data_IF_562254822221
#
_entry.id   IF_562254822221
#
_cell.length_a   1.000
_cell.length_b   1.000
_cell.length_c   1.000
_cell.angle_alpha   90.00
_cell.angle_beta   90.00
_cell.angle_gamma   90.00
#
_symmetry.space_group_name_H-M   'P 1'
#
loop_
_entity.id
_entity.type
_entity.pdbx_description
1 polymer ?
#
# COMPACT_ATOMS: atom_id res chain seq x y z
N UNK A 1 27.30 -65.00 31.77
CA UNK A 1 25.97 -64.74 30.88
C UNK A 1 25.18 -63.62 30.42
N UNK A 2 24.94 -63.95 29.16
CA UNK A 2 24.59 -63.15 28.22
C UNK A 2 23.09 -63.20 28.22
N UNK A 3 22.55 -62.02 28.67
CA UNK A 3 21.16 -62.05 28.53
C UNK A 3 20.69 -61.40 27.33
N UNK A 4 19.76 -62.00 26.24
CA UNK A 4 19.36 -61.45 25.02
C UNK A 4 18.47 -60.11 25.46
N UNK A 5 18.81 -58.94 25.19
CA UNK A 5 17.89 -57.60 25.46
C UNK A 5 16.86 -57.86 24.92
N UNK A 6 15.78 -57.82 25.11
CA UNK A 6 14.29 -58.05 24.83
C UNK A 6 14.29 -57.30 23.22
N UNK A 7 13.80 -58.30 22.11
CA UNK A 7 13.66 -56.71 20.57
C UNK A 7 12.27 -56.57 20.87
N UNK A 8 11.95 -56.19 21.98
CA UNK A 8 10.30 -55.46 22.07
C UNK A 8 10.92 -53.89 22.03
N UNK A 9 11.80 -53.25 22.89
CA UNK A 9 12.40 -52.43 23.27
C UNK A 9 13.04 -51.52 21.90
N UNK A 10 13.11 -52.00 21.14
CA UNK A 10 14.08 -51.91 20.01
C UNK A 10 12.78 -51.04 19.06
N UNK A 11 12.11 -52.09 18.74
CA UNK A 11 10.67 -51.66 17.75
C UNK A 11 9.83 -50.30 18.44
N UNK A 12 10.08 -50.23 19.86
CA UNK A 12 8.83 -48.74 20.49
C UNK A 12 9.76 -47.61 20.29
N UNK A 13 11.12 -48.07 20.49
CA UNK A 13 12.47 -46.76 19.84
C UNK A 13 12.26 -46.39 18.66
N UNK A 14 12.36 -47.30 17.62
CA UNK A 14 12.24 -47.12 16.51
C UNK A 14 10.74 -46.27 16.09
N UNK A 15 9.89 -46.78 16.45
CA UNK A 15 8.21 -46.04 16.47
C UNK A 15 8.11 -44.65 17.01
N UNK A 16 8.92 -44.66 18.21
CA UNK A 16 8.89 -43.47 19.09
C UNK A 16 10.07 -42.14 18.26
N UNK A 17 11.10 -42.83 17.74
CA UNK A 17 11.96 -41.76 16.78
C UNK A 17 11.11 -41.19 15.59
N UNK A 18 10.56 -42.50 14.74
CA UNK A 18 9.75 -42.35 13.61
C UNK A 18 8.35 -41.22 13.84
N UNK A 19 8.15 -41.02 15.07
CA UNK A 19 6.60 -40.23 15.45
C UNK A 19 7.60 -38.85 15.40
N UNK A 20 8.34 -38.89 16.11
CA UNK A 20 9.22 -37.49 16.84
C UNK A 20 9.40 -36.72 15.46
N UNK A 21 9.99 -37.61 14.23
CA UNK A 21 10.74 -37.53 13.28
C UNK A 21 9.63 -36.39 12.49
N UNK A 22 8.54 -36.94 12.20
CA UNK A 22 7.32 -36.58 11.63
C UNK A 22 6.55 -35.57 12.40
N UNK A 23 6.21 -35.52 13.62
CA UNK A 23 6.09 -34.35 14.38
C UNK A 23 6.80 -33.29 14.67
N UNK A 24 8.12 -33.21 14.25
CA UNK A 24 9.19 -32.27 14.12
C UNK A 24 8.89 -31.99 12.60
N UNK A 25 8.73 -32.50 11.30
CA UNK A 25 8.75 -31.98 10.22
C UNK A 25 7.73 -31.33 10.02
N UNK A 26 6.22 -32.41 10.74
CA UNK A 26 5.32 -31.09 10.64
C UNK A 26 5.32 -29.91 11.16
N UNK A 27 5.70 -29.55 12.49
CA UNK A 27 5.92 -28.10 12.94
C UNK A 27 6.70 -27.44 11.96
N UNK A 28 8.14 -27.67 11.74
CA UNK A 28 8.88 -26.65 10.72
C UNK A 28 8.05 -26.22 9.70
N UNK A 29 7.22 -27.48 8.76
CA UNK A 29 6.40 -26.85 7.79
C UNK A 29 4.98 -26.07 7.98
N UNK A 30 4.71 -25.74 8.90
CA UNK A 30 4.19 -25.31 9.62
C UNK A 30 4.59 -23.85 9.83
N UNK A 31 5.78 -23.90 11.13
CA UNK A 31 6.46 -22.16 10.67
C UNK A 31 7.28 -21.87 9.87
N UNK A 32 7.52 -22.42 8.65
CA UNK A 32 7.77 -22.12 7.43
C UNK A 32 6.96 -21.61 6.42
N UNK A 33 5.64 -22.20 6.69
CA UNK A 33 4.41 -21.69 5.76
C UNK A 33 4.17 -20.07 6.68
N UNK A 34 3.53 -20.33 7.73
CA UNK A 34 3.86 -18.97 8.52
C UNK A 34 4.69 -17.92 8.33
N UNK A 35 6.00 -17.95 7.73
CA UNK A 35 7.05 -16.97 7.31
C UNK A 35 6.89 -16.70 5.94
N UNK A 36 6.32 -17.64 5.00
CA UNK A 36 6.40 -17.49 3.98
C UNK A 36 4.99 -16.44 3.63
N UNK A 37 4.04 -16.64 4.57
CA UNK A 37 2.30 -15.78 4.42
C UNK A 37 3.06 -14.43 4.81
N UNK A 38 3.81 -14.37 5.89
CA UNK A 38 4.21 -13.25 6.63
C UNK A 38 5.52 -11.98 5.53
N UNK A 39 5.88 -12.87 4.94
CA UNK A 39 7.38 -12.03 3.88
C UNK A 39 6.06 -11.64 2.29
N UNK A 40 5.04 -12.36 2.19
CA UNK A 40 4.32 -12.03 1.46
C UNK A 40 3.42 -11.26 1.47
N UNK A 41 2.83 -10.36 2.96
CA UNK A 41 2.61 -8.99 3.28
C UNK A 41 3.90 -7.63 3.44
N UNK A 42 4.71 -8.34 3.73
CA UNK A 42 5.42 -7.52 3.88
C UNK A 42 6.35 -6.87 2.68
N UNK A 43 7.88 -6.52 2.55
CA UNK A 43 8.62 -6.08 1.54
C UNK A 43 8.44 -6.26 0.25
N UNK A 44 8.48 -7.58 -0.17
CA UNK A 44 7.96 -8.34 -1.08
C UNK A 44 7.05 -8.42 -1.99
N UNK A 45 5.70 -8.18 -1.01
CA UNK A 45 4.65 -8.13 -1.35
C UNK A 45 3.20 -6.69 -1.22
N UNK A 46 2.01 -6.72 -1.04
CA UNK A 46 1.32 -5.37 -1.78
C UNK A 46 1.83 -4.60 -1.38
N UNK A 47 2.61 -4.23 -0.27
CA UNK A 47 2.63 -3.16 0.35
C UNK A 47 4.60 -2.34 -0.40
N UNK A 48 4.65 -2.84 -1.02
CA UNK A 48 5.89 -2.80 -1.82
C UNK A 48 5.73 -2.54 -3.20
N UNK A 49 4.17 -3.03 -4.06
CA UNK A 49 4.43 -2.41 -5.23
C UNK A 49 4.41 -1.44 -5.96
N UNK A 50 4.71 -1.32 -7.17
CA UNK A 50 4.44 0.01 -7.75
C UNK A 50 3.17 0.22 -7.68
N UNK A 51 2.88 1.67 -8.28
CA UNK A 51 1.15 2.46 -8.14
C UNK A 51 0.63 1.67 -9.43
N UNK A 52 1.57 1.27 -10.51
CA UNK A 52 0.98 0.17 -11.50
C UNK A 52 0.47 -1.29 -11.11
N UNK A 53 1.02 -1.75 -10.83
CA UNK A 53 1.02 -3.58 -10.31
C UNK A 53 0.22 -3.28 -8.80
N UNK A 54 -0.55 -1.93 -8.16
CA UNK A 54 -0.45 -2.42 -6.57
C UNK A 54 -1.92 -3.29 -6.48
N UNK A 55 -2.81 -3.53 -7.44
CA UNK A 55 -3.99 -4.52 -7.46
C UNK A 55 -4.12 -5.90 -8.41
N UNK A 56 -2.89 -6.06 -8.87
CA UNK A 56 -2.90 -6.58 -9.81
C UNK A 56 -2.40 -6.70 -10.91
N UNK A 57 -1.16 -7.10 -11.91
CA UNK A 57 -1.21 -6.31 -13.38
C UNK A 57 -0.11 -7.37 -13.86
N UNK A 58 -0.71 -8.77 -14.18
CA UNK A 58 -0.72 -9.67 -15.12
C UNK A 58 -1.36 -10.15 -16.07
N UNK A 59 -2.79 -9.93 -16.36
CA UNK A 59 -3.38 -9.76 -17.16
C UNK A 59 -3.75 -8.76 -18.59
N UNK A 60 -4.40 -9.20 -19.40
CA UNK A 60 -4.43 -8.36 -20.56
C UNK A 60 -5.18 -7.04 -20.73
N UNK A 61 -5.73 -7.19 -19.08
CA UNK A 61 -6.25 -5.22 -18.81
C UNK A 61 -5.53 -4.97 -17.01
N UNK A 62 -5.19 -4.62 -17.09
CA UNK A 62 -4.68 -4.10 -15.31
C UNK A 62 -5.75 -3.25 -15.18
N UNK A 63 -5.96 -3.25 -13.35
CA UNK A 63 -6.72 -2.15 -13.14
C UNK A 63 -6.70 -0.53 -13.03
N UNK A 64 -4.97 -0.49 -13.23
CA UNK A 64 -4.39 0.56 -13.41
C UNK A 64 -5.00 1.60 -15.02
N UNK A 65 -4.88 0.51 -16.00
CA UNK A 65 -5.66 1.20 -17.46
C UNK A 65 -6.92 0.98 -17.05
N UNK A 66 -7.66 0.56 -16.63
CA UNK A 66 -9.29 1.14 -16.13
C UNK A 66 -9.40 1.74 -15.70
N UNK A 67 -8.90 2.24 -14.67
CA UNK A 67 -8.51 4.03 -13.62
C UNK A 67 -7.70 4.92 -14.59
N UNK A 68 -6.86 4.73 -15.19
CA UNK A 68 -6.48 5.74 -16.04
C UNK A 68 -7.50 5.75 -17.19
N UNK A 69 -8.08 4.95 -17.69
CA UNK A 69 -9.13 5.62 -18.99
C UNK A 69 -10.14 5.85 -18.55
N UNK A 70 -10.37 6.09 -17.15
CA UNK A 70 -11.42 6.47 -16.41
C UNK A 70 -10.90 7.96 -16.56
N UNK A 71 -10.14 8.47 -16.01
CA UNK A 71 -9.27 9.55 -15.76
C UNK A 71 -9.56 10.38 -16.58
N UNK A 72 -9.01 9.64 -17.88
CA UNK A 72 -8.97 10.17 -19.44
C UNK A 72 -10.39 10.42 -20.18
N UNK A 73 -11.55 9.78 -20.20
CA UNK A 73 -12.52 9.92 -21.09
C UNK A 73 -13.27 10.74 -19.72
N UNK A 74 -13.70 10.44 -18.46
CA UNK A 74 -14.50 10.85 -18.22
C UNK A 74 -14.58 12.06 -17.12
N UNK A 75 -13.13 12.19 -16.06
CA UNK A 75 -13.09 13.04 -15.22
C UNK A 75 -11.79 14.03 -15.23
N UNK A 76 -10.79 13.98 -16.35
CA UNK A 76 -10.64 15.17 -16.79
C UNK A 76 -11.07 16.28 -17.64
N UNK A 77 -12.51 15.95 -18.43
CA UNK A 77 -13.06 16.36 -19.24
C UNK A 77 -14.19 17.47 -18.00
N UNK A 78 -14.03 16.94 -16.82
CA UNK A 78 -14.71 17.83 -16.02
C UNK A 78 -14.20 18.58 -15.15
N UNK A 79 -12.85 18.18 -14.91
CA UNK A 79 -11.85 18.84 -14.62
C UNK A 79 -11.29 20.18 -14.62
N UNK A 80 -11.50 20.22 -16.04
CA UNK A 80 -10.84 21.63 -17.47
C UNK A 80 -12.53 22.32 -17.49
N UNK A 81 -13.48 21.51 -16.93
CA UNK A 81 -14.74 22.10 -17.53
C UNK A 81 -14.71 23.08 -15.91
N UNK A 82 -14.53 22.49 -14.90
CA UNK A 82 -14.70 23.40 -13.57
C UNK A 82 -13.55 24.20 -13.85
N UNK A 83 -12.36 24.24 -14.18
CA UNK A 83 -11.30 25.30 -14.38
C UNK A 83 -11.66 26.77 -15.00
N UNK A 84 -12.39 26.11 -15.95
CA UNK A 84 -12.83 27.08 -16.91
C UNK A 84 -13.87 27.69 -16.11
N UNK A 85 -15.08 27.14 -15.91
CA UNK A 85 -15.66 27.91 -14.65
C UNK A 85 -15.05 28.77 -13.32
N UNK A 86 -14.13 28.41 -12.72
CA UNK A 86 -13.43 29.53 -11.68
C UNK A 86 -12.45 30.31 -12.62
N UNK A 87 -12.43 30.07 -13.77
CA UNK A 87 -11.30 31.05 -14.15
C UNK A 87 -12.59 32.46 -14.76
N UNK A 88 -13.61 31.97 -15.01
CA UNK A 88 -14.50 32.94 -15.68
C UNK A 88 -15.13 33.51 -14.36
N UNK A 89 -15.30 33.28 -12.64
CA UNK A 89 -15.85 33.64 -12.13
C UNK A 89 -14.64 34.36 -11.46
N UNK A 90 -13.41 34.43 -11.48
CA UNK A 90 -12.18 35.48 -11.41
C UNK A 90 -12.49 36.33 -12.36
N UNK A 91 -12.49 36.12 -13.15
CA UNK A 91 -12.77 37.15 -14.75
C UNK A 91 -13.83 38.20 -13.89
N UNK A 92 -15.22 38.12 -13.52
CA UNK A 92 -16.04 38.29 -13.40
C UNK A 92 -15.67 39.50 -11.95
N UNK A 93 -15.47 38.84 -11.36
CA UNK A 93 -14.13 39.48 -10.00
C UNK A 93 -13.55 40.62 -10.25
N UNK A 94 -12.44 40.12 -11.11
CA UNK A 94 -11.73 41.41 -11.11
C UNK A 94 -12.28 42.45 -12.04
N UNK A 95 -13.36 41.85 -13.09
CA UNK A 95 -14.01 43.29 -13.64
C UNK A 95 -14.95 44.01 -13.15
N UNK A 96 -15.81 43.41 -12.20
CA UNK A 96 -16.59 44.04 -10.80
C UNK A 96 -15.73 45.23 -10.08
N UNK A 97 -14.64 44.72 -9.79
CA UNK A 97 -13.20 45.71 -9.37
C UNK A 97 -13.15 47.33 -9.88
N UNK A 98 -13.09 46.56 -11.62
CA UNK A 98 -12.08 47.68 -12.22
C UNK A 98 -13.79 49.08 -12.61
N UNK A 99 -14.80 48.78 -12.32
CA UNK A 99 -15.65 49.92 -12.53
C UNK A 99 -15.78 51.19 -11.39
N UNK A 100 -14.39 51.10 -10.19
CA UNK A 100 -14.04 52.18 -9.86
C UNK A 100 -13.07 52.65 -9.50
N UNK A 101 -12.07 52.58 -11.17
CA UNK A 101 -10.57 53.25 -10.92
C UNK A 101 -10.23 52.87 -12.01
N UNK A 102 -9.29 53.61 -12.69
CA UNK A 102 -8.64 53.80 -13.60
C UNK A 102 -7.50 52.87 -14.48
N UNK A 103 -7.88 52.19 -15.68
CA UNK A 103 -6.97 51.85 -16.36
C UNK A 103 -5.63 50.56 -16.11
N UNK A 104 -4.74 51.04 -15.66
CA UNK A 104 -3.59 49.82 -15.81
C UNK A 104 -3.45 48.91 -14.95
N UNK A 105 -3.59 49.21 -13.60
CA UNK A 105 -3.57 48.05 -12.83
C UNK A 105 -4.22 46.76 -13.10
N UNK A 106 -5.50 46.96 -13.55
CA UNK A 106 -6.74 45.94 -14.38
C UNK A 106 -5.51 44.88 -15.76
N UNK A 107 -5.01 45.43 -16.44
CA UNK A 107 -4.13 44.50 -17.34
C UNK A 107 -3.41 43.54 -16.87
N UNK A 108 -2.53 44.50 -15.74
CA UNK A 108 -1.37 43.42 -15.11
C UNK A 108 -2.32 42.13 -14.18
N UNK A 109 -3.37 42.17 -13.63
CA UNK A 109 -4.11 41.15 -13.07
C UNK A 109 -4.73 40.43 -14.08
N UNK A 110 -5.09 40.82 -14.76
CA UNK A 110 -6.04 39.83 -16.47
C UNK A 110 -4.72 39.33 -16.53
N UNK A 111 -3.74 39.90 -16.69
CA UNK A 111 -2.54 38.94 -17.54
C UNK A 111 -2.22 37.70 -16.22
N UNK A 112 -1.70 37.89 -14.85
CA UNK A 112 -1.43 37.53 -14.15
C UNK A 112 -1.98 36.22 -13.64
N UNK A 113 -3.49 36.41 -13.93
CA UNK A 113 -4.59 35.83 -13.68
C UNK A 113 -4.65 34.35 -14.92
N UNK A 114 -4.36 34.99 -16.43
CA UNK A 114 -4.14 33.77 -17.07
C UNK A 114 -3.03 33.04 -17.42
N UNK A 115 -1.66 33.56 -16.83
CA UNK A 115 -0.31 32.71 -16.26
C UNK A 115 -0.70 31.88 -15.46
N UNK A 116 -1.65 32.16 -14.63
CA UNK A 116 -2.13 31.05 -12.84
C UNK A 116 -2.82 30.16 -14.19
N UNK A 117 -3.87 30.65 -14.65
CA UNK A 117 -4.45 29.37 -15.33
C UNK A 117 -4.20 28.53 -15.96
N UNK A 118 -3.28 28.94 -17.39
CA UNK A 118 -2.28 28.06 -17.43
C UNK A 118 -1.67 27.18 -16.88
N UNK A 119 -0.98 27.34 -15.94
CA UNK A 119 -0.43 26.60 -14.89
C UNK A 119 -1.28 25.83 -14.15
N UNK A 120 -2.33 26.14 -13.59
CA UNK A 120 -3.54 24.93 -13.47
C UNK A 120 -4.42 24.22 -14.22
N UNK A 121 -4.23 24.75 -15.45
CA UNK A 121 -4.67 24.04 -16.55
C UNK A 121 -4.10 22.76 -17.13
N UNK A 122 -2.04 22.70 -16.98
CA UNK A 122 -1.39 21.80 -16.93
C UNK A 122 -1.13 21.38 -15.54
N UNK A 123 -1.26 21.61 -14.33
CA UNK A 123 -1.61 20.84 -13.30
C UNK A 123 -2.78 19.54 -13.67
N UNK A 124 -4.03 20.37 -13.67
CA UNK A 124 -5.49 19.18 -13.96
C UNK A 124 -5.25 18.43 -15.43
N UNK A 125 -4.37 18.99 -16.12
CA UNK A 125 -4.16 17.73 -17.30
C UNK A 125 -3.02 16.53 -16.81
N UNK A 126 -1.91 17.11 -15.98
CA UNK A 126 -1.25 15.89 -15.17
C UNK A 126 -1.51 15.63 -13.96
N UNK A 127 -2.62 16.13 -13.98
CA UNK A 127 -2.82 15.51 -12.10
C UNK A 127 -3.29 14.30 -11.61
N UNK A 128 -3.04 12.91 -12.85
CA UNK A 128 -2.76 11.75 -12.62
C UNK A 128 -0.89 11.34 -12.20
N UNK A 129 -0.75 11.78 -13.22
CA UNK A 129 0.99 11.54 -13.46
C UNK A 129 1.18 12.32 -11.80
N UNK A 130 1.19 13.35 -11.63
CA UNK A 130 1.46 14.13 -10.06
C UNK A 130 1.01 13.07 -8.88
N UNK A 131 -0.64 12.82 -8.93
CA UNK A 131 -0.81 11.31 -7.84
C UNK A 131 0.47 10.18 -7.62
N UNK A 132 0.86 9.99 -9.24
CA UNK A 132 1.33 8.95 -9.05
C UNK A 132 2.89 9.21 -8.76
N UNK A 133 3.46 10.42 -9.08
CA UNK A 133 4.85 10.83 -8.26
C UNK A 133 4.98 11.02 -7.05
N UNK A 134 3.91 11.41 -6.63
CA UNK A 134 3.26 11.86 -5.16
C UNK A 134 3.77 10.38 -4.46
N UNK A 135 3.17 9.10 -5.01
CA UNK A 135 2.99 7.75 -4.59
C UNK A 135 4.51 7.67 -4.44
N UNK A 136 4.76 7.24 -5.83
CA UNK A 136 6.81 7.00 -6.40
C UNK A 136 7.25 7.61 -4.70
N UNK A 137 7.47 8.82 -4.73
CA UNK A 137 8.14 9.28 -3.29
C UNK A 137 8.26 8.51 -2.57
N UNK A 138 6.71 8.48 -1.67
CA UNK A 138 6.36 7.82 -0.78
C UNK A 138 6.96 6.43 -0.72
N UNK A 139 6.65 5.72 -1.78
CA UNK A 139 6.91 4.20 -1.46
C UNK A 139 9.13 4.03 -1.81
N UNK A 140 9.52 5.33 -1.94
CA UNK A 140 11.28 5.28 -1.87
C UNK A 140 11.17 5.54 -0.51
N UNK A 141 10.74 6.39 0.09
CA UNK A 141 10.77 6.49 1.89
C UNK A 141 10.58 5.14 2.47
N UNK A 142 9.46 4.40 2.33
CA UNK A 142 8.87 3.37 2.49
C UNK A 142 10.27 2.71 1.80
N UNK A 143 10.66 2.04 1.22
CA UNK A 143 12.00 1.36 0.75
C UNK A 143 13.25 1.60 1.69
N UNK A 144 13.45 2.83 1.58
CA UNK A 144 14.46 3.60 2.78
C UNK A 144 14.33 2.88 4.01
N UNK A 145 13.44 3.22 4.70
CA UNK A 145 13.16 2.54 6.32
C UNK A 145 13.29 1.18 6.15
N UNK A 146 12.71 0.74 5.34
CA UNK A 146 12.52 -0.58 5.13
C UNK A 146 13.93 -1.90 5.41
N UNK A 147 14.95 -0.77 4.59
CA UNK A 147 16.60 -1.03 4.45
C UNK A 147 17.23 -0.77 5.44
N UNK A 148 16.59 0.53 6.09
CA UNK A 148 17.50 0.93 7.75
C UNK A 148 17.33 -0.25 8.48
N UNK A 149 15.43 -0.42 8.40
CA UNK A 149 15.47 -1.67 9.58
C UNK A 149 15.58 -2.94 9.04
N UNK A 150 15.86 -3.61 7.78
CA UNK A 150 15.96 -4.48 7.50
C UNK A 150 17.78 -5.05 7.46
N UNK A 151 18.23 -4.12 7.56
CA UNK A 151 19.88 -4.12 7.65
C UNK A 151 20.39 -4.55 9.11
N UNK A 152 18.98 -3.96 10.06
CA UNK A 152 19.19 -4.39 11.80
C UNK A 152 18.72 -5.51 12.10
N UNK A 153 17.72 -5.58 11.53
CA UNK A 153 16.60 -6.93 12.18
C UNK A 153 16.00 -7.82 10.86
N UNK A 154 17.03 -8.15 10.18
CA UNK A 154 16.94 -9.44 10.13
C UNK A 154 16.59 -10.87 11.15
N UNK A 155 14.96 -10.16 11.52
CA UNK A 155 15.04 -11.53 11.68
C UNK A 155 15.19 -12.67 10.77
N UNK A 156 15.97 -13.61 11.08
CA UNK A 156 16.21 -15.21 10.54
C UNK A 156 15.25 -15.70 11.12
N UNK A 157 14.01 -15.18 10.51
CA UNK A 157 12.93 -16.27 10.60
C UNK A 157 12.96 -17.37 9.73
N UNK A 158 13.83 -17.49 8.77
CA UNK A 158 13.97 -18.96 8.11
C UNK A 158 15.16 -19.75 9.16
N UNK A 159 15.39 -19.46 10.60
CA UNK A 159 15.79 -20.47 11.18
C UNK A 159 14.80 -20.86 12.66
N UNK A 160 13.84 -20.40 12.61
CA UNK A 160 12.92 -20.97 13.65
C UNK A 160 12.35 -22.47 12.93
N UNK A 161 13.69 -23.21 13.45
CA UNK A 161 13.72 -24.68 13.64
C UNK A 161 13.50 -25.23 14.69
N UNK A 162 12.86 -26.26 14.88
CA UNK A 162 12.73 -27.30 16.17
C UNK A 162 14.35 -27.95 16.49
N UNK A 163 15.24 -27.73 16.83
CA UNK A 163 16.49 -28.64 16.94
C UNK A 163 16.76 -28.91 18.19
N UNK A 164 15.63 -28.92 19.13
CA UNK A 164 15.22 -29.99 20.47
C UNK A 164 15.46 -31.46 19.84
N UNK A 165 16.73 -32.21 20.95
CA UNK A 165 17.34 -33.41 20.54
C UNK A 165 16.81 -34.23 21.57
N UNK A 166 15.32 -33.78 21.93
CA UNK A 166 14.89 -34.50 23.11
C UNK A 166 13.89 -35.13 22.32
N UNK A 167 13.74 -36.92 22.34
CA UNK A 167 12.46 -37.28 21.56
C UNK A 167 11.30 -37.66 23.00
N UNK A 168 10.70 -36.60 23.14
CA UNK A 168 9.49 -36.55 23.76
C UNK A 168 8.57 -36.39 23.35
N UNK A 169 7.66 -37.67 22.85
CA UNK A 169 6.23 -37.27 22.57
C UNK A 169 5.70 -36.65 22.89
N UNK A 170 5.43 -36.77 23.90
CA UNK A 170 4.38 -35.47 24.75
C UNK A 170 4.77 -34.31 24.61
N UNK A 171 6.09 -33.93 24.66
CA UNK A 171 6.50 -32.39 24.35
C UNK A 171 6.31 -31.55 22.76
N UNK A 172 6.61 -32.48 21.99
CA UNK A 172 6.37 -32.31 20.65
C UNK A 172 4.90 -32.17 20.36
N UNK A 173 4.05 -32.90 20.76
CA UNK A 173 2.63 -32.70 20.80
C UNK A 173 2.54 -31.76 21.18
N UNK A 174 2.50 -31.19 22.27
CA UNK A 174 2.59 -29.91 22.80
C UNK A 174 2.77 -28.56 22.16
N UNK A 175 4.32 -28.48 21.70
CA UNK A 175 4.39 -27.90 20.22
C UNK A 175 3.33 -28.07 18.86
N UNK A 176 2.72 -29.36 18.60
CA UNK A 176 2.03 -29.08 17.43
C UNK A 176 0.85 -28.47 17.87
N UNK A 177 0.56 -28.53 18.78
CA UNK A 177 -1.19 -27.93 19.17
C UNK A 177 -0.42 -26.43 19.28
N UNK A 178 0.62 -25.59 19.54
CA UNK A 178 0.87 -24.18 19.72
C UNK A 178 0.93 -24.12 18.53
N UNK A 179 1.83 -25.18 17.74
CA UNK A 179 2.24 -24.48 16.24
C UNK A 179 0.54 -24.49 15.13
N UNK A 180 -0.46 -25.13 15.80
CA UNK A 180 -1.55 -24.75 14.99
C UNK A 180 -2.10 -23.92 15.15
N UNK A 181 -2.31 -23.82 16.59
CA UNK A 181 -3.14 -22.44 16.92
C UNK A 181 -2.37 -21.18 16.44
N UNK A 182 -0.93 -21.34 16.43
CA UNK A 182 -0.35 -20.07 16.09
C UNK A 182 -0.47 -19.56 14.80
N UNK A 183 -0.67 -20.95 13.96
CA UNK A 183 -0.63 -20.98 12.63
C UNK A 183 -2.40 -20.05 12.13
N UNK A 184 -3.55 -20.72 13.20
CA UNK A 184 -4.84 -20.02 12.62
C UNK A 184 -4.81 -18.44 12.84
N UNK A 185 -4.25 -17.96 14.17
CA UNK A 185 -3.60 -16.25 14.18
C UNK A 185 -3.43 -15.75 13.68
N UNK A 186 -2.21 -16.40 12.62
CA UNK A 186 -1.23 -15.86 11.68
C UNK A 186 -2.40 -15.92 10.57
N UNK A 187 -3.00 -16.95 10.06
CA UNK A 187 -3.73 -16.92 9.06
C UNK A 187 -4.94 -15.50 9.01
N UNK A 188 -5.71 -15.61 10.21
CA UNK A 188 -6.71 -14.65 10.20
C UNK A 188 -6.03 -13.11 10.48
N UNK A 189 -4.79 -12.71 11.10
CA UNK A 189 -3.93 -11.71 10.54
C UNK A 189 -3.96 -11.45 9.04
N UNK A 190 -3.26 -12.60 7.94
CA UNK A 190 -2.83 -12.13 7.03
C UNK A 190 -4.67 -11.97 6.13
N UNK A 191 -5.63 -12.62 6.54
CA UNK A 191 -6.63 -12.32 5.53
C UNK A 191 -6.58 -10.73 6.18
N UNK A 192 -7.04 -10.32 7.21
CA UNK A 192 -6.79 -8.53 7.83
C UNK A 192 -6.18 -8.09 6.84
N UNK A 193 -4.82 -8.13 7.18
CA UNK A 193 -3.83 -7.44 6.60
C UNK A 193 -4.05 -6.89 5.11
N UNK A 194 -4.42 -7.76 4.05
CA UNK A 194 -4.74 -7.96 3.22
C UNK A 194 -5.87 -7.32 2.45
N UNK A 195 -6.93 -7.42 3.44
CA UNK A 195 -7.93 -6.77 2.72
C UNK A 195 -7.63 -5.02 3.14
N UNK A 196 -7.06 -4.96 4.45
CA UNK A 196 -6.58 -3.53 4.56
C UNK A 196 -5.67 -2.72 3.33
N UNK A 197 -4.58 -3.84 3.04
CA UNK A 197 -3.73 -3.51 1.98
C UNK A 197 -5.08 -2.91 0.63
N UNK A 198 -5.66 -4.13 0.40
CA UNK A 198 -6.46 -4.00 -1.16
C UNK A 198 -7.61 -2.75 -0.59
N UNK A 199 -8.08 -2.44 0.39
CA UNK A 199 -8.82 -1.70 0.98
C UNK A 199 -7.99 0.46 0.18
N UNK A 200 -6.77 0.06 0.78
CA UNK A 200 -5.65 1.56 0.50
C UNK A 200 -5.23 1.52 -0.87
N UNK A 201 -4.99 0.32 -1.30
CA UNK A 201 -4.95 0.40 -3.35
C UNK A 201 -6.03 1.02 -3.63
N UNK A 202 -7.25 0.85 -3.56
CA UNK A 202 -8.15 1.04 -4.13
C UNK A 202 -8.63 2.71 -4.08
N UNK A 203 -8.61 2.86 -2.90
CA UNK A 203 -8.68 4.00 -2.61
C UNK A 203 -7.62 5.35 -2.70
N UNK A 204 -6.07 4.52 -3.38
CA UNK A 204 -4.96 5.41 -3.43
C UNK A 204 -5.71 5.47 -5.31
N UNK A 205 -5.83 4.32 -5.83
CA UNK A 205 -6.54 4.39 -7.28
C UNK A 205 -7.55 5.66 -7.57
N UNK A 206 -8.70 5.41 -6.59
CA UNK A 206 -9.54 6.34 -6.80
C UNK A 206 -9.51 7.80 -6.18
N UNK A 207 -8.83 8.44 -5.86
CA UNK A 207 -7.74 9.28 -5.27
C UNK A 207 -7.23 10.03 -6.38
N UNK A 208 -6.51 8.97 -7.13
CA UNK A 208 -5.71 9.83 -8.06
C UNK A 208 -6.91 9.83 -9.61
N UNK A 209 -7.73 8.50 -9.52
CA UNK A 209 -8.84 9.10 -11.54
C UNK A 209 -9.73 10.61 -10.60
N UNK A 210 -9.67 10.64 -9.14
CA UNK A 210 -10.66 12.01 -9.57
C UNK A 210 -9.95 13.19 -8.85
N UNK A 211 -8.43 13.12 -9.10
CA UNK A 211 -7.68 14.06 -9.13
C UNK A 211 -7.52 15.75 -9.45
N UNK A 212 -8.29 15.05 -10.55
CA UNK A 212 -8.56 16.84 -11.30
C UNK A 212 -9.34 18.04 -10.95
N UNK A 213 -10.60 17.23 -10.25
CA UNK A 213 -11.72 18.10 -9.73
C UNK A 213 -11.65 19.11 -8.37
N UNK A 214 -10.70 18.09 -7.78
CA UNK A 214 -10.00 19.42 -6.43
C UNK A 214 -8.87 20.26 -6.64
N UNK A 215 -8.05 19.64 -7.77
CA UNK A 215 -7.38 20.56 -8.01
C UNK A 215 -7.57 21.63 -8.94
N UNK A 216 -8.74 21.80 -9.68
CA UNK A 216 -9.04 22.69 -10.35
C UNK A 216 -9.99 23.76 -9.53
N UNK A 217 -9.92 23.18 -8.71
CA UNK A 217 -11.10 24.18 -7.19
C UNK A 217 -10.13 24.93 -6.67
N UNK A 218 -8.68 24.59 -6.43
CA UNK A 218 -7.55 25.19 -5.69
C UNK A 218 -7.19 26.94 -6.97
N UNK A 219 -7.99 26.76 -7.60
CA UNK A 219 -7.75 28.03 -8.50
C UNK A 219 -8.77 29.48 -7.70
N UNK A 220 -9.55 29.39 -7.22
CA UNK A 220 -10.25 30.13 -6.37
C UNK A 220 -9.88 30.59 -4.96
N UNK A 221 -9.58 31.08 -3.85
CA UNK A 221 -9.35 31.55 -2.90
C UNK A 221 -10.31 30.65 -1.99
N UNK A 222 -11.87 30.86 -2.38
CA UNK A 222 -12.74 30.58 -1.69
C UNK A 222 -12.66 29.20 -1.50
N UNK A 223 -12.34 28.27 -2.25
CA UNK A 223 -11.95 27.23 -2.26
C UNK A 223 -10.66 26.02 -2.59
N UNK A 224 -9.89 27.02 -2.45
CA UNK A 224 -8.55 26.54 -2.29
C UNK A 224 -8.35 25.54 -1.17
N UNK A 225 -8.77 25.83 -0.15
CA UNK A 225 -9.20 24.61 1.23
C UNK A 225 -9.35 23.39 0.74
N UNK A 226 -10.24 23.41 -0.13
CA UNK A 226 -10.70 21.61 -0.63
C UNK A 226 -9.72 21.45 -1.09
N UNK A 227 -8.72 21.43 -2.33
CA UNK A 227 -7.86 21.47 -3.28
C UNK A 227 -6.47 20.72 -2.34
N UNK A 228 -6.58 21.78 -0.99
CA UNK A 228 -5.30 21.70 -0.26
C UNK A 228 -5.51 20.37 0.54
N UNK A 229 -7.08 20.50 1.05
CA UNK A 229 -7.15 19.07 1.96
C UNK A 229 -7.30 17.59 1.37
N UNK A 230 -7.51 18.01 0.17
CA UNK A 230 -7.50 17.17 -0.83
C UNK A 230 -6.10 16.17 -0.65
N UNK A 231 -5.04 16.74 -1.26
CA UNK A 231 -3.40 16.59 -1.18
C UNK A 231 -2.98 16.21 0.21
N UNK A 232 -3.49 16.28 1.16
CA UNK A 232 -2.81 16.13 2.69
C UNK A 232 -4.03 14.59 2.60
N UNK A 233 -4.69 14.60 2.21
CA UNK A 233 -5.47 13.61 2.68
C UNK A 233 -5.23 11.85 1.79
N UNK A 234 -4.62 12.64 0.37
CA UNK A 234 -3.49 11.93 -0.62
C UNK A 234 -2.28 11.48 0.20
N UNK A 235 -1.67 12.47 0.40
CA UNK A 235 -0.51 12.15 1.54
C UNK A 235 -0.41 10.82 2.32
N UNK A 236 -1.41 11.68 3.21
CA UNK A 236 -1.90 10.88 4.43
C UNK A 236 -1.98 9.39 4.04
N UNK A 237 -3.09 8.88 3.02
CA UNK A 237 -3.20 7.74 2.61
C UNK A 237 -1.86 6.70 2.23
N UNK A 238 -1.41 7.57 1.67
CA UNK A 238 0.22 7.37 1.09
C UNK A 238 1.44 7.04 2.43
N UNK A 239 1.46 7.71 3.30
CA UNK A 239 2.21 7.61 4.44
C UNK A 239 1.74 6.65 5.43
N UNK A 240 0.02 6.08 5.45
CA UNK A 240 -0.25 5.26 6.45
C UNK A 240 0.69 3.67 6.02
N UNK A 241 0.73 3.73 4.57
CA UNK A 241 1.62 2.37 4.12
C UNK A 241 3.07 2.21 5.25
N UNK A 242 3.59 3.31 5.73
CA UNK A 242 4.76 3.30 6.20
C UNK A 242 4.23 2.56 7.65
N UNK A 243 3.13 2.79 8.35
CA UNK A 243 2.80 2.98 9.66
C UNK A 243 2.35 1.59 9.76
N UNK A 244 1.92 0.48 8.09
CA UNK A 244 1.58 -0.77 8.44
C UNK A 244 2.71 -1.17 8.13
N UNK A 245 3.57 -1.45 7.76
CA UNK A 245 4.86 -1.92 7.69
C UNK A 245 5.66 -1.81 8.95
#
# INVERSE_FOLDING_TARGET
LWLPQPAHADIADTVNSWLCGMLRDFCNWIFGAQVDVLRSIGAEGVLSASFETMLGGSGTVSMYDIVHGVWESAILPIGCGVLSFVFTVQLIKISQRMDGSSSMPAVKEVVFLLVFFAVFLFLVQHSFELMQALYEVTRIAIQRVTDLFGNGAELDMGKVSITTTDDDVPALLGMAVVALVSWVVVLVAYIVALVVSWARAIQLYLMAAFSPIPLSLMGLEDTRQIGIGYLRSFASVCLAGVIIL
#
